data_IF_665006890253
#
_entry.id   IF_665006890253
#
_cell.length_a   1.000
_cell.length_b   1.000
_cell.length_c   1.000
_cell.angle_alpha   90.00
_cell.angle_beta   90.00
_cell.angle_gamma   90.00
#
_symmetry.space_group_name_H-M   'P 1'
#
loop_
_entity.id
_entity.type
_entity.pdbx_description
1 polymer ?
#
# COMPACT_ATOMS: atom_id res chain seq x y z
N UNK A 1 20.31 7.95 -6.86
CA UNK A 1 21.23 8.99 -7.20
C UNK A 1 22.22 9.31 -6.38
N UNK A 2 22.28 9.51 -4.96
CA UNK A 2 23.82 10.27 -4.50
C UNK A 2 24.99 8.81 -4.07
N UNK A 3 24.43 7.30 -4.31
CA UNK A 3 25.02 6.03 -3.97
C UNK A 3 25.78 5.73 -5.16
N UNK A 4 24.88 5.94 -6.15
CA UNK A 4 25.08 5.68 -7.58
C UNK A 4 26.63 6.71 -7.92
N UNK A 5 26.55 7.55 -8.21
CA UNK A 5 27.40 9.14 -8.43
C UNK A 5 28.65 8.99 -7.06
N UNK A 6 28.10 8.36 -5.91
CA UNK A 6 29.70 8.60 -5.48
C UNK A 6 30.20 6.98 -5.40
N UNK A 7 29.19 5.72 -5.25
CA UNK A 7 30.76 4.66 -6.44
C UNK A 7 31.30 5.46 -7.30
N UNK A 8 30.63 6.12 -8.95
CA UNK A 8 30.97 6.26 -10.04
C UNK A 8 32.50 7.34 -9.16
N UNK A 9 32.18 8.46 -8.39
CA UNK A 9 33.93 9.42 -8.14
C UNK A 9 34.70 8.79 -7.23
N UNK A 10 34.22 7.52 -6.17
CA UNK A 10 34.91 6.91 -5.49
C UNK A 10 36.19 6.13 -6.16
N UNK A 11 35.53 4.82 -7.02
CA UNK A 11 36.08 3.96 -8.05
C UNK A 11 36.27 4.28 -8.94
N UNK A 12 36.02 5.07 -9.69
CA UNK A 12 36.62 5.59 -11.08
C UNK A 12 38.67 5.56 -11.20
N UNK A 13 38.90 5.35 -12.26
CA UNK A 13 40.30 5.09 -12.43
C UNK A 13 40.45 6.24 -12.31
N UNK A 14 42.11 6.14 -12.15
CA UNK A 14 42.63 8.09 -12.67
C UNK A 14 43.23 8.56 -14.07
N UNK A 15 42.54 9.72 -14.55
CA UNK A 15 42.50 10.19 -15.68
C UNK A 15 44.05 10.42 -16.28
N UNK A 16 44.05 9.32 -17.35
CA UNK A 16 45.01 9.62 -17.93
C UNK A 16 45.50 11.41 -18.25
N UNK A 17 46.56 12.15 -18.32
CA UNK A 17 46.42 13.58 -19.20
C UNK A 17 47.15 13.01 -20.70
N UNK A 18 46.73 14.16 -21.74
CA UNK A 18 47.67 14.23 -23.14
C UNK A 18 48.87 14.39 -23.21
N UNK A 19 49.76 15.08 -22.10
CA UNK A 19 50.87 15.17 -21.93
C UNK A 19 51.56 13.79 -21.01
N UNK A 20 50.92 13.18 -20.32
CA UNK A 20 51.37 11.80 -19.64
C UNK A 20 51.70 10.67 -20.72
N UNK A 21 50.72 10.80 -22.02
CA UNK A 21 50.43 9.99 -23.10
C UNK A 21 51.70 10.33 -24.27
N UNK A 22 51.83 11.50 -24.22
CA UNK A 22 52.97 11.70 -25.00
C UNK A 22 54.23 11.88 -24.71
N UNK A 23 54.75 11.78 -22.98
CA UNK A 23 56.10 11.77 -22.84
C UNK A 23 55.98 10.49 -21.98
N UNK A 24 55.07 9.37 -22.07
CA UNK A 24 55.43 8.20 -21.71
C UNK A 24 55.43 8.22 -20.09
N UNK A 25 55.39 9.42 -19.16
CA UNK A 25 55.16 9.11 -18.17
C UNK A 25 54.11 7.61 -17.49
N UNK A 26 55.22 7.47 -16.33
CA UNK A 26 54.39 5.63 -15.67
C UNK A 26 52.63 6.32 -15.03
N UNK A 27 52.46 5.82 -15.16
CA UNK A 27 50.80 6.07 -14.13
C UNK A 27 51.06 5.79 -12.87
N UNK A 28 50.60 7.05 -11.72
CA UNK A 28 51.45 6.79 -10.36
C UNK A 28 50.28 6.30 -9.86
N UNK A 29 49.05 5.65 -9.76
CA UNK A 29 47.86 4.94 -8.71
C UNK A 29 48.78 4.03 -7.69
N UNK A 30 47.90 4.74 -6.96
CA UNK A 30 48.26 3.85 -5.25
C UNK A 30 47.20 2.67 -5.71
N UNK A 31 48.20 1.38 -5.95
CA UNK A 31 47.15 -0.12 -5.50
C UNK A 31 46.39 -0.62 -4.80
N UNK A 32 46.68 0.46 -3.53
CA UNK A 32 45.95 0.37 -2.57
C UNK A 32 44.36 0.22 -2.22
N UNK A 33 43.24 1.28 -3.69
CA UNK A 33 41.87 1.26 -3.61
C UNK A 33 41.91 0.52 -4.93
N UNK A 34 40.62 -0.18 -4.30
CA UNK A 34 40.18 -1.16 -5.82
C UNK A 34 39.35 -0.14 -6.80
N UNK A 35 39.99 0.39 -7.80
CA UNK A 35 39.94 1.19 -8.83
C UNK A 35 39.42 0.01 -9.90
N UNK A 36 38.34 0.62 -10.42
CA UNK A 36 37.39 -0.19 -11.88
C UNK A 36 38.16 -0.55 -12.70
N UNK A 37 37.98 -1.62 -13.83
CA UNK A 37 38.47 -1.09 -14.72
C UNK A 37 37.61 0.23 -15.65
N UNK A 38 38.20 0.42 -17.02
CA UNK A 38 37.00 1.14 -17.79
C UNK A 38 36.14 0.64 -18.09
N UNK A 39 35.99 -0.83 -18.29
CA UNK A 39 35.18 -1.56 -18.87
C UNK A 39 34.23 -1.58 -18.02
N UNK A 40 34.49 -1.91 -16.52
CA UNK A 40 33.43 -1.59 -15.16
C UNK A 40 32.64 -0.57 -15.26
N UNK A 41 33.93 0.05 -15.04
CA UNK A 41 32.95 1.62 -14.78
C UNK A 41 31.86 1.96 -16.35
N UNK A 42 32.26 1.62 -17.58
CA UNK A 42 31.34 2.09 -18.14
C UNK A 42 30.16 0.89 -18.11
N UNK A 43 29.84 -0.32 -17.97
CA UNK A 43 28.58 -1.07 -17.85
C UNK A 43 28.15 -0.47 -16.12
N UNK A 44 28.61 -0.10 -15.34
CA UNK A 44 28.12 0.33 -14.06
C UNK A 44 27.30 1.85 -14.51
N UNK A 45 28.19 2.78 -14.91
CA UNK A 45 27.58 3.91 -15.21
C UNK A 45 26.17 3.92 -16.15
N UNK A 46 26.44 2.84 -17.11
CA UNK A 46 25.14 2.34 -18.34
C UNK A 46 23.95 1.60 -17.67
N UNK A 47 24.13 0.90 -16.22
CA UNK A 47 23.37 0.34 -15.22
C UNK A 47 22.94 1.53 -14.35
N UNK A 48 23.35 2.33 -13.83
CA UNK A 48 22.89 3.48 -12.96
C UNK A 48 22.19 4.29 -14.11
N UNK A 49 22.64 4.20 -14.89
CA UNK A 49 22.03 5.49 -16.12
C UNK A 49 20.76 4.99 -16.44
N UNK A 50 20.23 3.77 -17.16
CA UNK A 50 18.91 2.55 -16.75
C UNK A 50 18.24 3.01 -15.98
N UNK A 51 18.66 2.48 -14.58
CA UNK A 51 18.01 2.48 -13.08
C UNK A 51 17.52 4.20 -12.79
N UNK A 52 18.31 5.09 -13.31
CA UNK A 52 18.03 6.45 -13.37
C UNK A 52 16.48 6.52 -14.20
N UNK A 53 16.81 6.70 -14.97
CA UNK A 53 15.47 6.65 -16.59
C UNK A 53 14.27 5.80 -15.79
N UNK A 54 14.22 4.56 -15.38
CA UNK A 54 13.29 3.85 -14.60
C UNK A 54 12.70 4.26 -13.84
N UNK A 55 13.26 5.33 -12.75
CA UNK A 55 12.76 5.49 -11.77
C UNK A 55 12.37 6.53 -12.00
N UNK A 56 12.63 7.57 -12.88
CA UNK A 56 11.94 8.85 -13.23
C UNK A 56 10.59 8.49 -13.86
N UNK A 57 10.68 7.60 -15.02
CA UNK A 57 9.02 6.84 -15.35
C UNK A 57 8.49 6.45 -14.82
N UNK A 58 8.98 5.53 -13.64
CA UNK A 58 7.94 5.01 -12.36
C UNK A 58 7.19 6.42 -11.52
N UNK A 59 8.01 7.43 -11.48
CA UNK A 59 7.82 8.96 -10.68
C UNK A 59 7.15 9.58 -11.40
N UNK A 60 6.52 9.76 -13.07
CA UNK A 60 5.82 10.44 -13.72
C UNK A 60 4.78 9.45 -13.69
N UNK A 61 4.35 8.00 -13.60
CA UNK A 61 3.43 7.23 -13.15
C UNK A 61 2.87 7.13 -12.26
N UNK A 62 3.65 7.44 -10.94
CA UNK A 62 2.93 8.01 -10.11
C UNK A 62 2.46 9.20 -9.55
N UNK A 63 2.77 10.14 -10.57
CA UNK A 63 2.43 11.73 -10.77
C UNK A 63 0.82 11.44 -11.25
N UNK A 64 0.70 10.76 -12.22
CA UNK A 64 -0.21 10.40 -12.80
C UNK A 64 -1.57 9.69 -12.43
N UNK A 65 -0.99 8.77 -11.31
CA UNK A 65 -1.85 8.00 -10.79
C UNK A 65 -2.78 8.55 -9.03
N UNK A 66 -1.68 10.04 -8.92
CA UNK A 66 -2.08 10.69 -8.28
C UNK A 66 -3.70 11.36 -8.42
N UNK A 67 -4.22 11.27 -7.00
CA UNK A 67 -6.39 11.13 -7.05
C UNK A 67 -6.18 12.76 -6.91
N UNK A 68 -6.80 13.46 -8.27
CA UNK A 68 -6.80 14.71 -8.51
C UNK A 68 -7.09 15.48 -7.56
N UNK A 69 -5.91 16.03 -6.85
CA UNK A 69 -5.94 16.34 -5.48
C UNK A 69 -5.92 18.49 -5.90
N UNK A 70 -7.95 18.69 -6.28
CA UNK A 70 -7.75 19.70 -6.57
C UNK A 70 -9.44 19.91 -6.60
N UNK A 71 -9.63 19.96 -5.71
CA UNK A 71 -11.07 20.61 -4.71
C UNK A 71 -10.59 21.03 -4.02
N UNK A 72 -11.59 22.44 -4.01
CA UNK A 72 -11.24 23.16 -2.57
C UNK A 72 -11.44 22.43 -0.94
N UNK A 73 -10.67 23.04 -0.34
CA UNK A 73 -10.75 22.40 0.67
C UNK A 73 -12.25 22.17 1.52
N UNK A 74 -12.82 23.15 1.31
CA UNK A 74 -14.43 23.24 1.12
C UNK A 74 -15.33 22.06 0.65
N UNK A 75 -14.90 22.00 -0.58
CA UNK A 75 -15.51 20.84 -1.10
C UNK A 75 -14.85 19.43 -0.35
N UNK A 76 -14.05 19.16 -0.26
CA UNK A 76 -13.24 17.81 0.67
C UNK A 76 -14.51 17.91 1.85
N UNK A 77 -14.60 19.09 2.60
CA UNK A 77 -14.75 18.80 4.21
C UNK A 77 -16.88 19.10 3.35
N UNK A 78 -17.44 19.50 2.86
CA UNK A 78 -18.96 18.91 2.24
C UNK A 78 -18.99 18.07 2.30
N UNK A 79 -18.14 17.03 1.18
CA UNK A 79 -18.03 15.47 0.68
C UNK A 79 -17.56 15.05 2.46
N UNK A 80 -16.96 15.04 2.94
CA UNK A 80 -16.90 14.38 4.40
C UNK A 80 -18.26 14.85 4.66
N UNK A 81 -19.06 15.16 5.36
CA UNK A 81 -19.90 15.77 6.17
C UNK A 81 -21.70 15.31 5.34
N UNK A 82 -21.18 15.14 3.88
CA UNK A 82 -22.22 14.16 3.37
C UNK A 82 -21.75 12.25 3.37
N UNK A 83 -20.75 12.11 3.37
CA UNK A 83 -20.25 10.60 4.17
C UNK A 83 -20.39 10.41 5.45
N UNK A 84 -20.84 11.55 6.57
CA UNK A 84 -21.10 11.75 7.73
C UNK A 84 -22.75 11.01 7.86
N UNK A 85 -23.40 12.14 7.13
CA UNK A 85 -24.63 11.57 6.74
C UNK A 85 -25.06 10.64 6.80
N UNK A 86 -24.48 10.10 5.56
CA UNK A 86 -25.09 9.07 5.06
C UNK A 86 -25.10 7.98 6.15
N UNK A 87 -24.22 7.38 6.50
CA UNK A 87 -23.10 6.72 7.24
C UNK A 87 -24.36 6.81 8.92
N UNK A 88 -24.76 7.81 9.27
CA UNK A 88 -25.17 7.94 10.63
C UNK A 88 -26.70 7.28 10.20
N UNK A 89 -27.36 7.67 9.00
CA UNK A 89 -28.73 7.47 8.32
C UNK A 89 -28.49 5.78 8.26
N UNK A 90 -28.09 5.43 7.53
CA UNK A 90 -27.35 4.03 7.01
C UNK A 90 -27.14 3.12 8.79
N UNK A 91 -26.56 3.64 9.62
CA UNK A 91 -26.28 2.88 11.10
C UNK A 91 -28.08 2.92 11.51
N UNK A 92 -28.32 4.44 11.63
CA UNK A 92 -30.13 3.88 12.26
C UNK A 92 -30.80 3.27 11.74
N UNK A 93 -30.78 3.08 10.31
CA UNK A 93 -31.55 1.98 9.40
C UNK A 93 -31.02 0.41 9.55
N UNK A 94 -30.06 0.42 9.81
CA UNK A 94 -29.47 -0.85 10.59
C UNK A 94 -30.20 -1.58 11.17
N UNK A 95 -30.06 -0.18 12.73
CA UNK A 95 -30.74 -0.58 14.12
C UNK A 95 -31.71 -0.78 14.17
N UNK A 96 -32.53 -0.14 13.10
CA UNK A 96 -34.36 -1.02 13.31
C UNK A 96 -34.52 -1.70 12.83
N UNK A 97 -33.38 -2.34 11.56
CA UNK A 97 -33.84 -3.53 11.06
C UNK A 97 -33.08 -4.71 12.16
N UNK A 98 -32.27 -4.11 12.80
CA UNK A 98 -31.76 -5.08 13.81
C UNK A 98 -32.86 -5.49 15.10
N UNK A 99 -33.62 -4.64 15.48
CA UNK A 99 -34.60 -4.25 16.71
C UNK A 99 -35.47 -5.01 16.30
N UNK A 100 -36.48 -4.75 14.73
CA UNK A 100 -37.52 -5.66 14.32
C UNK A 100 -36.98 -7.06 14.26
N UNK A 101 -35.67 -7.76 13.66
CA UNK A 101 -35.24 -9.39 13.82
C UNK A 101 -35.34 -9.81 15.01
N UNK A 102 -34.73 -8.51 15.90
CA UNK A 102 -34.82 -9.34 17.43
C UNK A 102 -36.32 -9.48 17.93
N UNK A 103 -37.08 -8.58 17.86
CA UNK A 103 -38.59 -9.11 18.12
C UNK A 103 -39.13 -10.13 16.91
N UNK A 104 -39.11 -10.20 15.93
CA UNK A 104 -39.17 -11.74 15.81
C UNK A 104 -39.05 -12.94 16.08
N UNK A 105 -37.84 -13.06 16.49
CA UNK A 105 -36.98 -13.76 16.96
C UNK A 105 -37.64 -14.39 18.17
N UNK A 106 -37.51 -13.35 18.97
CA UNK A 106 -38.77 -13.54 20.63
C UNK A 106 -39.97 -13.76 20.62
N UNK A 107 -40.62 -13.38 19.13
CA UNK A 107 -42.26 -13.95 18.60
C UNK A 107 -41.80 -15.38 18.53
N UNK A 108 -41.28 -15.94 17.42
CA UNK A 108 -40.80 -17.75 17.18
C UNK A 108 -40.58 -17.99 18.48
N UNK A 109 -39.31 -17.83 19.39
CA UNK A 109 -39.08 -18.25 20.12
C UNK A 109 -39.77 -18.59 21.67
N UNK A 110 -41.39 -17.63 21.93
CA UNK A 110 -42.29 -17.54 22.95
C UNK A 110 -43.30 -18.84 22.25
N UNK A 111 -43.34 -18.65 20.55
CA UNK A 111 -44.11 -20.02 20.06
C UNK A 111 -43.81 -21.07 20.46
N UNK A 112 -42.69 -20.85 19.55
CA UNK A 112 -42.02 -22.56 20.71
C UNK A 112 -41.80 -23.33 21.82
N UNK A 113 -41.69 -22.38 22.54
CA UNK A 113 -41.86 -22.74 23.80
C UNK A 113 -43.60 -22.93 24.41
N UNK A 114 -44.66 -22.30 23.77
CA UNK A 114 -45.84 -22.69 24.05
C UNK A 114 -45.93 -24.36 23.01
N UNK A 115 -45.72 -24.13 22.56
CA UNK A 115 -45.69 -25.80 20.84
C UNK A 115 -45.48 -27.18 21.74
N UNK A 116 -43.79 -26.24 22.95
CA UNK A 116 -43.33 -27.77 23.33
C UNK A 116 -44.04 -28.11 24.40
N UNK A 117 -44.46 -26.55 25.44
CA UNK A 117 -45.13 -27.22 26.79
C UNK A 117 -46.54 -27.64 26.51
N UNK A 118 -47.19 -27.65 25.25
CA UNK A 118 -48.26 -27.68 25.32
C UNK A 118 -48.41 -29.24 24.68
N UNK A 119 -47.35 -29.87 24.03
CA UNK A 119 -46.40 -31.03 23.67
C UNK A 119 -46.57 -32.01 24.85
N UNK A 120 -45.69 -31.76 25.95
CA UNK A 120 -45.18 -32.22 26.86
C UNK A 120 -46.66 -32.49 27.92
N UNK A 121 -47.45 -31.80 27.87
CA UNK A 121 -49.03 -31.71 28.67
C UNK A 121 -49.86 -32.54 28.02
N UNK A 122 -49.55 -33.12 26.63
CA UNK A 122 -50.36 -34.23 26.14
C UNK A 122 -50.28 -35.42 26.52
N UNK A 123 -48.63 -35.77 26.08
CA UNK A 123 -47.67 -37.02 26.35
C UNK A 123 -47.81 -36.96 27.53
N UNK A 124 -48.33 -36.34 29.01
CA UNK A 124 -48.43 -37.00 30.59
C UNK A 124 -49.57 -37.28 30.84
N UNK A 125 -50.62 -36.65 30.29
CA UNK A 125 -52.28 -37.15 30.56
C UNK A 125 -52.27 -38.87 30.63
N UNK A 126 -51.67 -39.17 29.39
CA UNK A 126 -51.56 -40.33 29.13
C UNK A 126 -50.97 -41.58 30.55
N UNK A 127 -50.77 -41.21 31.43
CA UNK A 127 -49.93 -42.16 32.63
C UNK A 127 -50.74 -42.31 33.58
N UNK A 128 -52.02 -41.91 33.69
CA UNK A 128 -53.14 -41.14 34.97
C UNK A 128 -54.59 -42.29 34.35
N UNK A 129 -54.21 -43.29 33.67
CA UNK A 129 -55.44 -43.84 33.60
C UNK A 129 -55.22 -45.44 34.25
#
# INVERSE_FOLDING_TARGET
MVDSLGVLQRDAPPSITDYQLRNGLPMVSDTTKAVWTPEQLREQSEEAGKNLVAACLEFEKMLDELPTLIRSEEDQTNRLKDFQSQNENQTHLLKQKIDLAEDYLQIVSNSIEDITNNRLQVRHQSKKK
#
